data_IF_191902752444
#
_entry.id   IF_191902752444
#
_cell.length_a   1.000
_cell.length_b   1.000
_cell.length_c   1.000
_cell.angle_alpha   90.00
_cell.angle_beta   90.00
_cell.angle_gamma   90.00
#
_symmetry.space_group_name_H-M   'P 1'
#
loop_
_entity.id
_entity.type
_entity.pdbx_description
1 polymer ?
#
# COMPACT_ATOMS: atom_id res chain seq x y z
N UNK A 1 22.33 5.54 -8.93
CA UNK A 1 20.86 5.83 -8.86
C UNK A 1 20.13 6.65 -8.23
N UNK A 2 19.30 7.34 -8.63
CA UNK A 2 18.99 8.37 -7.83
C UNK A 2 17.99 7.83 -6.65
N UNK A 3 18.21 8.58 -5.41
CA UNK A 3 17.76 8.39 -4.10
C UNK A 3 16.45 8.27 -3.64
N UNK A 4 15.56 6.84 -4.05
CA UNK A 4 14.54 6.89 -3.74
C UNK A 4 14.93 6.62 -1.92
N UNK A 5 13.85 7.17 -1.45
CA UNK A 5 13.24 6.78 -0.11
C UNK A 5 13.30 5.55 0.18
N UNK A 6 14.47 5.39 1.53
CA UNK A 6 14.38 3.89 1.76
C UNK A 6 13.48 3.06 2.10
N UNK A 7 12.88 2.04 1.57
CA UNK A 7 11.72 0.78 2.70
C UNK A 7 12.15 1.13 4.11
N UNK A 8 11.03 1.42 4.86
CA UNK A 8 11.59 1.57 6.70
C UNK A 8 11.21 -0.11 6.85
N UNK A 9 12.29 -0.46 7.40
CA UNK A 9 12.35 -2.14 7.86
C UNK A 9 11.77 -2.30 9.06
N UNK A 10 11.10 -1.88 9.72
CA UNK A 10 10.59 -1.52 11.14
C UNK A 10 9.54 -0.42 11.32
N UNK A 11 8.47 -0.88 10.95
CA UNK A 11 7.12 0.42 11.52
C UNK A 11 6.57 0.62 13.20
N UNK A 12 6.67 1.56 13.10
CA UNK A 12 6.07 1.38 14.77
C UNK A 12 4.75 1.48 15.10
N UNK A 13 3.50 1.73 14.19
CA UNK A 13 2.64 1.49 14.67
C UNK A 13 1.84 -0.07 14.48
N UNK A 14 1.26 -0.70 15.41
CA UNK A 14 1.14 -2.27 15.39
C UNK A 14 -0.03 -2.00 14.02
N UNK A 15 -0.96 -1.37 13.83
CA UNK A 15 -1.53 -1.83 12.79
C UNK A 15 -0.64 -2.24 11.29
N UNK A 16 0.48 -0.96 11.39
CA UNK A 16 1.44 -1.51 9.97
C UNK A 16 2.28 -2.82 10.19
N UNK A 17 2.74 -3.33 11.32
CA UNK A 17 3.19 -4.18 11.39
C UNK A 17 2.64 -5.34 11.15
N UNK A 18 0.91 -5.44 11.37
CA UNK A 18 0.17 -6.47 10.79
C UNK A 18 -0.02 -6.33 9.46
N UNK A 19 -0.09 -5.04 8.80
CA UNK A 19 -0.14 -4.54 7.27
C UNK A 19 1.47 -5.44 6.61
N UNK A 20 2.60 -4.93 7.50
CA UNK A 20 3.95 -6.25 7.14
C UNK A 20 4.02 -7.02 6.71
N UNK A 21 3.46 -8.33 7.71
CA UNK A 21 3.21 -9.52 7.83
C UNK A 21 2.03 -10.04 6.78
N UNK A 22 1.26 -9.38 7.12
CA UNK A 22 0.40 -10.12 5.55
C UNK A 22 0.56 -9.74 4.58
N UNK A 23 1.22 -8.43 4.03
CA UNK A 23 1.65 -7.93 2.52
C UNK A 23 2.86 -9.30 2.30
N UNK A 24 3.75 -9.72 3.26
CA UNK A 24 5.04 -10.28 2.94
C UNK A 24 4.25 -11.60 2.75
N UNK A 25 3.47 -11.96 3.61
CA UNK A 25 2.56 -13.49 3.06
C UNK A 25 1.76 -13.09 2.07
N UNK A 26 1.60 -12.59 1.73
CA UNK A 26 0.82 -12.47 -0.08
C UNK A 26 1.31 -12.33 -1.10
N UNK A 27 2.19 -11.66 -1.11
CA UNK A 27 2.92 -11.11 -1.66
C UNK A 27 4.22 -11.13 -2.40
N UNK A 28 4.78 -12.23 -1.01
CA UNK A 28 6.42 -12.21 -0.33
C UNK A 28 7.40 -11.29 -0.20
N UNK A 29 6.65 -10.02 -0.53
CA UNK A 29 7.40 -8.34 0.03
C UNK A 29 6.43 -7.67 0.35
N UNK A 30 6.58 -6.64 0.76
CA UNK A 30 6.35 -5.00 1.18
C UNK A 30 6.22 -4.58 -0.01
N UNK A 31 5.11 -4.09 -0.04
CA UNK A 31 5.30 -2.84 -1.19
C UNK A 31 5.52 -1.59 -1.44
N UNK A 32 6.34 -1.22 -2.16
CA UNK A 32 6.55 0.20 -1.85
C UNK A 32 5.89 0.98 -1.24
N UNK A 33 4.21 1.71 -1.53
CA UNK A 33 3.38 2.67 -1.23
C UNK A 33 3.70 2.34 0.37
N UNK A 34 3.17 0.96 1.05
CA UNK A 34 3.65 0.67 2.56
C UNK A 34 4.07 0.55 2.97
N UNK A 35 5.83 0.34 2.69
CA UNK A 35 6.94 1.11 3.65
C UNK A 35 7.69 1.94 3.02
N UNK A 36 6.90 2.91 2.36
CA UNK A 36 7.98 3.95 1.77
C UNK A 36 6.85 5.12 2.57
N UNK A 37 5.58 4.94 1.69
CA UNK A 37 4.33 6.38 2.14
C UNK A 37 3.91 6.06 3.54
N UNK A 38 3.30 4.88 3.77
CA UNK A 38 2.06 4.42 4.97
C UNK A 38 3.32 4.38 6.41
N UNK A 39 4.37 4.10 5.73
CA UNK A 39 5.42 4.06 7.04
C UNK A 39 6.05 5.51 7.92
N UNK A 40 5.99 6.51 6.79
CA UNK A 40 6.14 7.62 7.33
C UNK A 40 4.76 8.89 7.66
N UNK A 41 4.02 8.27 6.70
CA UNK A 41 2.44 9.57 7.09
C UNK A 41 1.84 9.12 8.36
N UNK A 42 0.98 10.28 8.66
CA UNK A 42 -0.04 9.81 9.72
C UNK A 42 -1.13 8.50 9.43
N UNK A 43 -1.32 7.88 10.51
CA UNK A 43 -2.58 6.81 10.27
C UNK A 43 -3.72 7.46 8.89
N UNK A 44 -4.37 8.76 9.24
CA UNK A 44 -4.93 9.25 8.23
C UNK A 44 -4.76 9.06 7.04
N UNK A 45 -3.84 9.35 6.42
CA UNK A 45 -2.92 8.85 5.37
C UNK A 45 -2.91 8.11 4.31
N UNK A 46 -3.27 6.42 5.59
CA UNK A 46 -3.16 5.44 5.08
C UNK A 46 -4.87 5.12 5.16
N UNK A 47 -5.79 5.52 5.67
CA UNK A 47 -7.24 5.99 5.57
C UNK A 47 -7.65 5.83 4.39
N UNK A 48 -6.97 7.55 4.19
CA UNK A 48 -7.40 7.85 2.96
C UNK A 48 -6.86 6.75 1.27
N UNK A 49 -5.71 6.11 1.64
CA UNK A 49 -5.16 5.54 0.51
C UNK A 49 -6.02 4.11 0.65
N UNK A 50 -6.73 3.54 1.59
CA UNK A 50 -7.89 2.46 1.68
C UNK A 50 -9.09 2.81 0.68
N UNK A 51 -9.12 4.31 1.14
CA UNK A 51 -10.37 4.72 0.15
C UNK A 51 -10.07 4.40 -1.53
N UNK A 52 -9.13 4.30 -2.13
CA UNK A 52 -8.91 4.61 -3.57
C UNK A 52 -9.25 3.06 -3.60
N UNK A 53 -8.81 1.94 -2.76
CA UNK A 53 -9.00 0.39 -2.73
C UNK A 53 -10.70 0.62 -2.40
N UNK A 54 -11.12 1.36 -1.92
CA UNK A 54 -13.13 0.71 -2.14
C UNK A 54 -13.45 1.20 -3.29
N UNK A 55 -13.31 2.21 -3.69
CA UNK A 55 -13.56 3.36 -4.93
C UNK A 55 -13.09 2.17 -6.19
N UNK A 56 -11.90 1.77 -6.29
CA UNK A 56 -11.94 0.18 -7.29
C UNK A 56 -12.85 -0.78 -7.40
N UNK A 57 -13.31 -0.85 -6.42
CA UNK A 57 -14.04 -2.12 -5.86
C UNK A 57 -15.79 -1.91 -6.68
N UNK A 58 -16.28 -0.47 -6.49
CA UNK A 58 -17.10 0.03 -7.06
C UNK A 58 -17.21 0.10 -9.05
N UNK A 59 -15.77 -0.21 -9.08
CA UNK A 59 -15.76 0.41 -11.08
C UNK A 59 -16.32 -0.71 -11.82
N UNK A 60 -17.55 -0.04 -12.12
CA UNK A 60 -18.14 -1.28 -13.45
C UNK A 60 -16.77 -1.62 -14.55
N UNK A 61 -16.21 -1.76 -14.50
CA UNK A 61 -14.90 -2.41 -15.62
C UNK A 61 -14.71 -3.74 -15.46
N UNK A 62 -14.48 -3.86 -16.97
CA UNK A 62 -14.13 -5.48 -16.83
C UNK A 62 -12.64 -5.33 -15.86
N UNK A 63 -11.76 -6.49 -15.32
CA UNK A 63 -10.88 -6.53 -14.67
C UNK A 63 -10.03 -5.88 -15.67
N UNK A 64 -9.56 -6.94 -17.08
CA UNK A 64 -8.60 -6.48 -17.89
C UNK A 64 -8.32 -4.86 -18.11
N UNK A 65 -9.36 -4.43 -18.92
CA UNK A 65 -9.73 -3.02 -18.57
C UNK A 65 -9.05 -2.26 -17.77
N UNK A 66 -9.82 -2.67 -16.17
CA UNK A 66 -9.15 -1.90 -15.12
C UNK A 66 -7.53 -1.50 -14.60
N UNK A 67 -6.75 -2.53 -15.08
CA UNK A 67 -5.59 -2.98 -15.19
C UNK A 67 -4.67 -1.88 -16.38
N UNK A 68 -5.17 -1.39 -17.53
CA UNK A 68 -4.81 -0.81 -18.25
C UNK A 68 -4.88 0.65 -18.31
N UNK A 69 -6.10 0.93 -17.72
CA UNK A 69 -6.23 1.99 -17.16
C UNK A 69 -4.99 2.80 -16.21
N UNK A 70 -4.81 2.06 -15.09
CA UNK A 70 -4.17 2.11 -13.92
C UNK A 70 -2.37 2.35 -13.94
#
# INVERSE_FOLDING_TARGET
MATYLAPVAKPKALLLKLGYAYTRRQFGQVPGPLSVFCARMPPAFTKFYMKAGALEKKLELASETSVLIR
#
